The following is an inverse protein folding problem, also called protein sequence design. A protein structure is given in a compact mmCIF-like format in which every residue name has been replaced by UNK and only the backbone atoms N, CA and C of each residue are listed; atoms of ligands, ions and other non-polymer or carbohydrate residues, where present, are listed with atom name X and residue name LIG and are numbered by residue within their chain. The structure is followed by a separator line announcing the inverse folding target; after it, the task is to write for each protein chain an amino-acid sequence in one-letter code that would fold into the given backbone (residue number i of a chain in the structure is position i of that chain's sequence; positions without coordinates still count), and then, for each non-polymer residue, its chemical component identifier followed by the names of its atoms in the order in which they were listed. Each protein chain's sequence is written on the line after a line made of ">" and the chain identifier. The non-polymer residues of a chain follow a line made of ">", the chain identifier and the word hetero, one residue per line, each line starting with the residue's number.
data_IF_035655928878
#
_entry.id   IF_035655928878
#
_cell.length_a   1.000
_cell.length_b   1.000
_cell.length_c   1.000
_cell.angle_alpha   90.00
_cell.angle_beta   90.00
_cell.angle_gamma   90.00
#
_symmetry.space_group_name_H-M   'P 1'
#
loop_
_entity.id
_entity.type
_entity.pdbx_description
1 polymer ?
#
# COMPACT_ATOMS: atom_id res chain seq x y z
N UNK A 1 6.68 -6.77 21.20
CA UNK A 1 7.07 -7.75 20.42
C UNK A 1 7.00 -6.97 18.73
N UNK A 2 5.18 -7.18 18.58
CA UNK A 2 4.62 -6.49 17.53
C UNK A 2 5.56 -4.95 17.04
N UNK A 3 5.66 -4.33 18.07
CA UNK A 3 5.88 -2.45 17.67
C UNK A 3 7.32 -2.51 17.10
N UNK A 4 8.18 -3.34 18.00
CA UNK A 4 9.59 -3.31 17.39
C UNK A 4 9.56 -4.00 16.02
N UNK A 5 9.40 -4.98 15.47
CA UNK A 5 9.22 -5.19 14.36
C UNK A 5 8.67 -4.39 13.39
N UNK A 6 7.85 -3.31 13.63
CA UNK A 6 7.22 -2.16 12.36
C UNK A 6 8.45 -1.19 12.38
N UNK A 7 9.18 -0.80 14.09
CA UNK A 7 10.13 0.25 13.61
C UNK A 7 11.31 -0.56 13.14
N UNK A 8 11.47 -1.33 13.29
CA UNK A 8 13.07 -2.32 12.91
C UNK A 8 12.92 -2.67 11.50
N UNK A 9 11.44 -3.06 11.00
CA UNK A 9 11.79 -2.61 9.24
C UNK A 9 11.44 -1.37 8.84
N UNK A 10 11.34 -0.53 9.49
CA UNK A 10 11.53 1.04 8.32
C UNK A 10 12.91 1.08 8.67
N UNK A 11 13.56 0.62 9.80
CA UNK A 11 14.74 0.80 10.07
C UNK A 11 15.52 -0.16 8.56
N UNK A 12 15.25 -1.04 8.45
CA UNK A 12 15.86 -2.27 7.80
C UNK A 12 14.59 -3.30 6.85
N UNK A 13 14.40 -2.36 6.09
CA UNK A 13 13.26 -2.59 4.61
C UNK A 13 13.35 -4.09 4.43
N UNK A 14 12.11 -5.09 4.60
CA UNK A 14 12.41 -6.63 3.83
C UNK A 14 10.97 -6.84 3.21
N UNK A 15 11.11 -7.29 2.27
CA UNK A 15 9.70 -7.78 1.62
C UNK A 15 9.29 -8.76 2.63
N UNK A 16 9.93 -9.93 2.97
CA UNK A 16 8.98 -10.70 3.95
C UNK A 16 8.26 -10.06 4.99
N UNK A 17 8.88 -8.86 5.35
CA UNK A 17 7.46 -8.43 6.51
C UNK A 17 6.18 -7.66 6.23
N UNK A 18 6.16 -7.93 4.51
CA UNK A 18 5.17 -7.30 4.17
C UNK A 18 3.56 -8.04 4.62
N UNK A 19 3.49 -9.03 4.79
CA UNK A 19 2.20 -9.62 4.99
C UNK A 19 1.70 -9.45 6.95
N UNK A 20 3.03 -9.51 7.59
CA UNK A 20 2.69 -8.48 8.94
C UNK A 20 2.76 -7.56 9.40
N UNK A 21 3.20 -6.36 8.21
CA UNK A 21 2.88 -5.07 8.13
C UNK A 21 1.08 -5.07 7.53
N UNK A 22 0.54 -5.76 6.54
CA UNK A 22 -0.81 -6.00 6.06
C UNK A 22 -1.82 -6.31 7.35
N UNK A 23 -1.20 -7.02 7.85
CA UNK A 23 -2.12 -8.06 9.26
C UNK A 23 -2.00 -6.56 10.05
N UNK A 24 -1.21 -5.70 10.63
CA UNK A 24 -0.58 -5.14 11.22
C UNK A 24 -2.07 -3.67 11.00
N UNK A 25 -1.90 -3.73 9.63
CA UNK A 25 -2.79 -2.34 9.28
C UNK A 25 -3.98 -2.58 9.51
N UNK A 26 -4.41 -3.93 9.39
CA UNK A 26 -6.54 -4.75 9.84
C UNK A 26 -6.57 -4.95 11.06
N UNK A 27 -5.73 -5.09 12.19
CA UNK A 27 -6.12 -5.79 13.08
C UNK A 27 -5.67 -4.64 14.83
N UNK A 28 -4.48 -4.00 14.40
CA UNK A 28 -4.05 -2.54 15.28
C UNK A 28 -5.04 -1.22 15.09
N UNK A 29 -5.09 -0.91 17.04
CA UNK A 29 -6.02 0.28 16.82
C UNK A 29 -5.61 1.44 17.18
N UNK A 30 -3.87 1.38 17.30
CA UNK A 30 -3.08 1.89 17.88
C UNK A 30 -2.65 3.11 16.66
N UNK A 31 -2.92 4.23 16.34
CA UNK A 31 -2.89 4.87 15.03
C UNK A 31 -1.47 4.96 14.94
N UNK A 32 -0.38 5.47 16.16
CA UNK A 32 0.88 5.88 15.58
C UNK A 32 1.26 4.50 15.11
N UNK A 33 0.87 3.12 15.88
CA UNK A 33 1.72 2.03 14.95
C UNK A 33 1.23 2.01 13.53
N UNK A 34 -0.03 1.99 13.27
CA UNK A 34 -0.61 1.88 12.03
C UNK A 34 0.47 3.17 11.08
N UNK A 35 0.88 4.48 11.77
CA UNK A 35 1.49 5.15 10.85
C UNK A 35 2.82 4.04 10.56
N UNK A 36 3.53 4.13 12.00
CA UNK A 36 4.90 3.03 10.78
C UNK A 36 4.78 1.95 10.38
N UNK A 37 3.81 1.08 10.31
CA UNK A 37 3.36 0.40 9.13
C UNK A 37 3.11 0.90 7.89
N UNK A 38 2.48 1.92 7.97
CA UNK A 38 2.69 2.63 6.40
C UNK A 38 3.60 3.07 6.17
N UNK A 39 4.65 3.51 6.51
CA UNK A 39 5.95 4.08 6.42
C UNK A 39 6.71 2.78 5.91
N UNK A 40 6.95 1.62 6.70
CA UNK A 40 7.94 0.59 6.02
C UNK A 40 7.46 0.16 5.28
N UNK A 41 5.82 -0.14 4.62
CA UNK A 41 5.48 -0.33 3.16
C UNK A 41 6.21 0.68 2.26
N UNK A 42 5.68 1.84 2.64
CA UNK A 42 6.49 3.04 1.66
C UNK A 42 7.91 2.77 1.33
N UNK A 43 9.07 2.28 2.58
CA UNK A 43 10.24 1.97 2.42
C UNK A 43 10.46 0.78 1.56
N UNK A 44 9.62 -0.12 1.86
CA UNK A 44 9.53 -2.00 1.20
C UNK A 44 9.36 -1.21 -0.58
N UNK A 45 8.44 -0.88 -0.70
CA UNK A 45 8.00 -0.51 -2.31
C UNK A 45 7.90 -1.14 -3.31
N UNK A 46 7.49 -2.66 -2.79
CA UNK A 46 7.51 -3.46 -3.73
C UNK A 46 6.28 -3.48 -4.43
N UNK A 47 5.13 -4.64 -5.52
CA UNK A 47 4.19 -4.37 -5.52
C UNK A 47 3.45 -4.69 -3.99
N UNK A 48 3.27 -5.58 -3.18
CA UNK A 48 2.66 -6.09 -1.98
C UNK A 48 2.33 -4.84 -1.08
N UNK A 49 3.03 -3.95 -1.42
CA UNK A 49 3.54 -3.11 -0.20
C UNK A 49 2.09 -2.32 -1.45
N UNK A 50 2.83 -1.50 -2.77
CA UNK A 50 1.55 -0.63 -3.16
C UNK A 50 0.30 -1.20 -2.76
N UNK A 51 -0.06 -2.19 -3.20
CA UNK A 51 -1.48 -2.48 -2.80
C UNK A 51 -1.33 -2.66 -1.60
N UNK A 52 -0.90 -2.63 -0.33
CA UNK A 52 -1.53 -2.21 0.72
C UNK A 52 -1.52 -0.86 1.44
N UNK A 53 -0.54 -0.02 0.48
CA UNK A 53 -0.52 1.15 0.64
C UNK A 53 -1.97 2.16 -0.47
N UNK A 54 -2.44 1.32 -1.14
CA UNK A 54 -3.91 1.58 -1.67
C UNK A 54 -4.73 1.72 -1.08
N UNK A 55 -4.58 0.24 -0.56
CA UNK A 55 -6.26 -0.08 0.15
C UNK A 55 -6.38 0.94 1.73
N UNK A 56 -4.97 1.49 2.44
CA UNK A 56 -4.96 2.73 3.37
C UNK A 56 -5.39 3.80 2.89
N UNK A 57 -4.98 4.56 1.90
CA UNK A 57 -5.49 5.44 0.82
C UNK A 57 -7.02 5.65 0.53
N UNK A 58 -7.45 4.27 0.18
CA UNK A 58 -9.26 4.29 -0.08
C UNK A 58 -9.65 4.00 1.25
N UNK A 59 -9.04 3.57 2.33
CA UNK A 59 -9.83 3.76 3.46
C UNK A 59 -10.59 4.83 4.43
N UNK A 60 -11.63 5.03 4.23
CA UNK A 60 -12.56 6.49 4.86
C UNK A 60 -12.53 5.97 6.08
N UNK A 61 -12.36 5.23 6.81
CA UNK A 61 -13.04 5.35 8.32
C UNK A 61 -11.88 5.88 8.93
N UNK A 62 -12.39 6.28 10.27
CA UNK A 62 -11.44 7.20 11.11
C UNK A 62 -10.08 6.43 11.43
N UNK A 63 -9.90 5.24 11.49
CA UNK A 63 -8.87 4.75 11.47
C UNK A 63 -7.82 5.16 10.59
N UNK A 64 -8.05 5.20 9.63
CA UNK A 64 -6.93 5.85 8.45
C UNK A 64 -7.03 6.69 8.05
N UNK A 65 -7.45 7.93 9.41
CA UNK A 65 -7.51 9.29 8.32
C UNK A 65 -6.56 10.19 8.33
N UNK A 66 -6.12 9.76 9.42
CA UNK A 66 -4.57 10.27 9.11
C UNK A 66 -3.28 9.61 8.49
N UNK A 67 -3.58 7.93 8.49
CA UNK A 67 -2.62 7.51 8.09
C UNK A 67 -2.79 7.22 5.90
N UNK A 68 -3.84 7.93 5.60
CA UNK A 68 -4.19 8.24 3.91
C UNK A 68 -3.15 9.06 3.68
N UNK A 69 -3.23 10.32 4.30
CA UNK A 69 -2.02 10.98 3.34
C UNK A 69 -0.46 10.60 3.66
N UNK A 70 -0.35 9.49 4.61
CA UNK A 70 1.09 9.12 4.29
C UNK A 70 1.51 8.05 3.43
N UNK A 71 -0.06 7.09 3.31
CA UNK A 71 -0.20 6.18 2.13
C UNK A 71 -0.22 6.96 1.14
N UNK A 72 -0.91 7.78 0.88
CA UNK A 72 -0.69 8.79 -0.62
C UNK A 72 0.92 9.04 -0.35
N UNK A 73 1.57 10.28 0.29
CA UNK A 73 3.13 10.05 -0.05
C UNK A 73 3.75 9.19 0.11
N UNK A 74 3.72 8.19 0.15
CA UNK A 74 4.63 6.49 -0.09
C UNK A 74 4.31 6.38 -0.99
N UNK A 75 2.86 6.45 -2.10
CA UNK A 75 2.49 5.86 -3.18
C UNK A 75 2.96 6.79 -4.15
N UNK A 76 3.13 8.44 -4.24
CA UNK A 76 3.96 9.27 -4.75
C UNK A 76 5.33 8.69 -4.98
N UNK A 77 5.55 8.35 -3.37
CA UNK A 77 7.57 7.73 -3.90
C UNK A 77 7.48 7.06 -4.41
N UNK A 78 6.45 5.94 -4.37
CA UNK A 78 6.93 4.60 -5.02
C UNK A 78 6.80 4.37 -6.24
N UNK A 79 5.76 5.12 -6.88
CA UNK A 79 5.24 4.95 -7.98
C UNK A 79 6.09 6.31 -9.08
N UNK A 80 6.31 7.13 -8.59
CA UNK A 80 7.17 8.54 -9.15
C UNK A 80 5.52 9.43 -9.60
N UNK A 81 4.74 8.75 -9.30
CA UNK A 81 3.60 10.09 -10.08
C UNK A 81 3.24 11.00 -9.20
N UNK A 82 2.41 12.09 -9.94
CA UNK A 82 2.53 13.22 -8.86
C UNK A 82 0.65 13.34 -9.15
N UNK A 83 -0.03 12.13 -8.83
CA UNK A 83 -1.14 12.32 -8.52
C UNK A 83 -2.24 13.27 -7.04
N UNK A 84 -2.03 14.21 -7.41
CA UNK A 84 -3.14 14.70 -6.23
C UNK A 84 -3.83 14.02 -5.18
N UNK A 85 -3.92 14.68 -3.98
CA UNK A 85 -4.14 13.50 -2.48
C UNK A 85 -5.29 13.37 -2.51
N UNK A 86 -6.60 14.48 -3.50
CA UNK A 86 -7.77 14.52 -3.24
C UNK A 86 -7.98 14.06 -4.50
N UNK A 87 -7.21 13.56 -5.57
CA UNK A 87 -7.90 13.28 -6.90
C UNK A 87 -7.85 11.37 -6.75
N UNK A 88 -8.99 11.09 -6.15
CA UNK A 88 -9.82 9.84 -6.05
C UNK A 88 -9.71 8.78 -6.97
N UNK A 89 -10.02 9.94 -8.26
CA UNK A 89 -10.26 9.12 -9.28
C UNK A 89 -8.89 8.71 -9.97
N UNK A 90 -7.88 9.61 -10.18
CA UNK A 90 -6.94 9.24 -10.57
C UNK A 90 -6.12 7.77 -10.05
N UNK A 91 -6.08 7.95 -8.20
CA UNK A 91 -5.04 6.48 -7.65
C UNK A 91 -6.32 5.53 -7.83
N UNK A 92 -7.44 5.79 -8.43
CA UNK A 92 -8.76 4.56 -8.71
C UNK A 92 -8.08 4.02 -9.78
N UNK A 93 -7.92 4.69 -10.95
CA UNK A 93 -7.64 4.62 -12.32
C UNK A 93 -6.36 3.69 -12.17
N UNK A 94 -5.29 4.50 -11.39
CA UNK A 94 -3.85 3.52 -11.62
C UNK A 94 -4.23 2.39 -10.94
N UNK A 95 -4.94 2.23 -9.67
CA UNK A 95 -5.41 0.88 -9.08
C UNK A 95 -5.62 -0.29 -10.13
N UNK A 96 -6.93 0.28 -10.87
CA UNK A 96 -7.56 -0.67 -11.96
C UNK A 96 -6.17 -0.89 -12.88
N UNK A 97 -5.57 0.14 -13.75
CA UNK A 97 -4.67 -0.17 -14.70
C UNK A 97 -3.58 -1.49 -14.10
N UNK A 98 -3.03 -1.47 -13.01
CA UNK A 98 -2.19 -2.07 -12.61
C UNK A 98 -3.17 -3.41 -11.75
N UNK A 99 -3.79 -3.67 -11.71
CA UNK A 99 -4.47 -4.96 -12.07
C UNK A 99 -3.74 -5.94 -12.98
N UNK A 100 -2.33 -7.02 -12.68
CA UNK A 100 -2.45 -7.93 -13.57
C UNK A 100 -3.23 -8.47 -14.18
N UNK A 101 -3.63 -8.36 -15.44
CA UNK A 101 -4.92 -8.82 -16.40
C UNK A 101 -5.41 -10.36 -15.71
N UNK A 102 -7.06 -10.52 -15.57
CA UNK A 102 -7.52 -11.48 -16.62
C UNK A 102 -6.53 -11.92 -17.66
N UNK A 103 -6.20 -12.63 -17.65
CA UNK A 103 -5.43 -13.63 -17.98
C UNK A 103 -5.03 -12.98 -19.55
N UNK A 104 -3.89 -13.59 -20.25
CA UNK A 104 -4.43 -13.50 -21.54
C UNK A 104 -4.59 -14.97 -21.88
N UNK A 105 -6.37 -15.68 -22.02
CA UNK A 105 -6.52 -16.34 -22.35
C UNK A 105 -5.64 -16.63 -23.81
N UNK A 106 -5.49 -17.95 -24.22
CA UNK A 106 -4.84 -17.98 -25.28
C UNK A 106 -5.31 -16.96 -26.46
N UNK A 107 -5.12 -16.16 -27.04
CA UNK A 107 -4.94 -15.71 -28.25
C UNK A 107 -4.22 -16.75 -29.54
N UNK A 108 -5.40 -18.38 -29.63
CA UNK A 108 -5.54 -19.32 -29.86
C UNK A 108 -6.16 -18.54 -31.59
N UNK A 109 -5.08 -17.85 -32.77
CA UNK A 109 -5.54 -17.83 -33.71
C UNK A 109 -6.72 -18.87 -34.37
N UNK A 110 -7.71 -18.76 -35.05
CA UNK A 110 -8.25 -19.21 -36.33
C UNK A 110 -7.79 -20.47 -36.91
N UNK A 111 -8.62 -21.76 -36.91
CA UNK A 111 -8.66 -22.40 -38.08
C UNK A 111 -10.13 -22.86 -37.83
#
# INVERSE_FOLDING_TARGET
>A
VRWEAAKAVTAHPNPGAVPGLIFMLKNEKEGIILIDAVKALGAIGDEASLKALLLVYFDLTPRHTNNRMKAHAALCQITGKNIPFDDVAGWLDYSKAKRPGTKPGPAGEKE
#
